data_IF_685466247874
#
_entry.id   IF_685466247874
#
_cell.length_a   1.000
_cell.length_b   1.000
_cell.length_c   1.000
_cell.angle_alpha   90.00
_cell.angle_beta   90.00
_cell.angle_gamma   90.00
#
_symmetry.space_group_name_H-M   'P 1'
#
loop_
_entity.id
_entity.type
_entity.pdbx_description
1 polymer ?
#
# COMPACT_ATOMS: atom_id res chain seq x y z
N UNK A 1 6.76 19.75 8.52
CA UNK A 1 5.98 19.49 7.42
C UNK A 1 5.48 18.08 7.19
N UNK A 2 6.64 17.23 6.56
CA UNK A 2 6.76 16.11 5.90
C UNK A 2 6.51 14.74 7.25
N UNK A 3 7.32 14.89 8.61
CA UNK A 3 6.92 14.37 9.64
C UNK A 3 5.76 14.45 10.47
N UNK A 4 5.08 15.32 10.35
CA UNK A 4 3.36 15.75 11.18
C UNK A 4 3.08 14.45 9.95
N UNK A 5 3.14 14.19 8.84
CA UNK A 5 1.64 13.70 7.83
C UNK A 5 2.18 11.92 8.42
N UNK A 6 3.58 11.59 8.91
CA UNK A 6 3.65 10.24 9.22
C UNK A 6 3.33 9.58 10.42
N UNK A 7 3.28 10.76 11.19
CA UNK A 7 2.25 10.30 12.57
C UNK A 7 1.34 10.90 12.46
N UNK A 8 0.15 11.14 11.65
CA UNK A 8 -1.08 11.33 10.66
C UNK A 8 -1.32 9.54 10.37
N UNK A 9 -0.45 9.31 9.23
CA UNK A 9 -0.63 7.80 8.53
C UNK A 9 -0.49 6.66 10.03
N UNK A 10 0.87 6.22 10.72
CA UNK A 10 1.11 5.48 12.37
C UNK A 10 -0.19 5.97 12.92
N UNK A 11 -0.68 7.25 13.61
CA UNK A 11 -1.86 6.57 14.10
C UNK A 11 -3.32 6.28 13.45
N UNK A 12 -3.38 6.55 12.46
CA UNK A 12 -4.04 5.43 11.39
C UNK A 12 -4.28 4.10 11.38
N UNK A 13 -3.13 3.97 11.10
CA UNK A 13 -2.54 2.32 10.97
C UNK A 13 -2.32 1.72 12.12
N UNK A 14 -2.50 2.54 13.48
CA UNK A 14 -1.85 2.01 14.79
C UNK A 14 -1.02 1.81 15.25
N UNK A 15 -0.14 2.41 14.73
CA UNK A 15 1.24 2.30 15.17
C UNK A 15 1.93 2.78 16.00
N UNK A 16 0.68 4.13 16.33
CA UNK A 16 1.34 5.08 17.28
C UNK A 16 -0.06 5.48 17.93
N UNK A 17 -0.71 5.11 19.25
CA UNK A 17 -1.69 5.82 19.87
C UNK A 17 -1.45 7.58 19.76
N UNK A 18 -2.97 7.62 19.92
CA UNK A 18 -2.62 8.84 19.51
C UNK A 18 -3.46 9.86 21.44
N UNK A 19 -2.84 10.93 21.54
CA UNK A 19 -3.20 11.17 22.61
C UNK A 19 -4.64 11.68 23.40
N UNK A 20 -5.31 12.41 22.21
CA UNK A 20 -6.40 13.10 21.71
C UNK A 20 -6.80 12.71 20.46
N UNK A 21 -8.25 12.50 20.21
CA UNK A 21 -9.21 12.13 18.79
C UNK A 21 -9.21 10.56 19.13
N UNK A 22 -10.29 10.45 18.02
CA UNK A 22 -10.48 8.76 17.43
C UNK A 22 -9.94 8.60 15.78
N UNK A 23 -9.84 7.13 15.86
CA UNK A 23 -9.84 7.00 14.23
C UNK A 23 -11.41 6.14 13.89
N UNK A 24 -11.50 6.44 12.80
CA UNK A 24 -12.99 5.64 12.51
C UNK A 24 -12.47 4.91 10.89
N UNK A 25 -13.18 3.44 10.77
CA UNK A 25 -13.04 3.23 9.80
C UNK A 25 -14.31 2.47 9.51
N UNK A 26 -14.59 2.69 8.37
CA UNK A 26 -16.72 2.22 8.06
C UNK A 26 -17.23 2.79 9.23
N UNK A 27 -17.39 3.80 9.62
CA UNK A 27 -17.92 4.04 11.11
C UNK A 27 -17.51 3.46 12.27
N UNK A 28 -16.86 2.52 12.28
CA UNK A 28 -16.10 1.45 13.79
C UNK A 28 -15.17 2.44 14.01
N UNK A 29 -14.96 2.75 15.35
CA UNK A 29 -13.87 3.20 16.44
C UNK A 29 -12.88 2.17 16.27
N UNK A 30 -11.50 2.33 15.60
CA UNK A 30 -10.47 1.13 15.30
C UNK A 30 -9.26 2.21 16.07
N UNK A 31 -9.69 3.11 17.12
CA UNK A 31 -9.02 3.58 17.88
C UNK A 31 -7.51 2.91 19.14
N UNK A 32 -8.18 1.97 20.10
CA UNK A 32 -7.87 1.06 20.40
C UNK A 32 -7.39 -0.56 19.69
N UNK A 33 -7.94 -0.58 18.81
CA UNK A 33 -7.55 -1.54 17.93
C UNK A 33 -5.70 -2.13 17.64
N UNK A 34 -5.30 -2.82 17.64
CA UNK A 34 -3.82 -2.98 17.15
C UNK A 34 -4.08 -3.17 15.43
N UNK A 35 -2.69 -2.93 15.67
CA UNK A 35 -2.59 -2.54 13.82
C UNK A 35 -3.29 -3.44 13.14
N UNK A 36 -2.92 -4.75 13.38
CA UNK A 36 -3.53 -5.86 12.29
C UNK A 36 -4.70 -6.27 12.58
N UNK A 37 -5.65 -5.72 13.35
CA UNK A 37 -7.35 -5.93 13.27
C UNK A 37 -7.98 -4.38 12.51
N UNK A 38 -7.04 -3.30 12.26
CA UNK A 38 -7.77 -1.95 11.92
C UNK A 38 -8.30 -2.23 9.69
N UNK A 39 -8.15 -3.21 9.61
CA UNK A 39 -8.57 -3.53 8.40
C UNK A 39 -7.36 -2.41 7.54
N UNK A 40 -6.31 -1.80 7.91
CA UNK A 40 -5.48 -0.65 7.51
C UNK A 40 -4.20 -1.11 7.01
N UNK A 41 -3.86 -1.02 5.21
CA UNK A 41 -2.72 -1.32 4.80
C UNK A 41 -2.01 -0.35 4.43
N UNK A 42 -0.51 -0.52 4.39
CA UNK A 42 0.33 0.86 4.25
C UNK A 42 1.69 0.50 3.24
N UNK A 43 1.79 1.66 2.03
CA UNK A 43 3.13 1.10 1.49
C UNK A 43 3.81 3.00 1.68
N UNK A 44 5.27 1.47 2.40
CA UNK A 44 6.24 2.60 2.64
C UNK A 44 7.01 3.09 1.30
N UNK A 45 7.10 4.46 1.38
CA UNK A 45 8.16 5.14 0.89
C UNK A 45 10.00 4.16 0.70
N UNK A 46 10.09 3.22 0.80
CA UNK A 46 11.55 2.56 1.44
C UNK A 46 10.57 0.70 1.00
N UNK A 47 9.50 0.77 0.19
CA UNK A 47 8.79 -0.43 -0.07
C UNK A 47 8.85 -1.59 1.34
N UNK A 48 9.75 -1.85 1.69
CA UNK A 48 10.03 -2.96 3.16
C UNK A 48 9.40 -4.02 3.19
N UNK A 49 10.16 -4.40 1.58
CA UNK A 49 9.56 -5.96 1.79
C UNK A 49 10.61 -7.01 1.88
N UNK A 50 10.18 -8.21 2.58
CA UNK A 50 10.97 -9.73 3.47
C UNK A 50 12.04 -9.98 2.32
N UNK A 51 13.35 -9.66 2.46
CA UNK A 51 14.44 -9.66 1.82
C UNK A 51 14.32 -11.46 1.94
N UNK A 52 14.13 -12.70 2.42
CA UNK A 52 14.48 -13.78 2.89
C UNK A 52 13.20 -14.28 2.23
N UNK A 53 12.52 -13.77 1.76
CA UNK A 53 10.89 -14.18 1.64
C UNK A 53 10.71 -14.14 -0.08
N UNK A 54 10.82 -15.11 -0.91
CA UNK A 54 10.12 -15.08 -2.49
C UNK A 54 9.11 -13.79 -2.72
N UNK A 55 8.96 -13.38 -3.81
CA UNK A 55 8.15 -12.52 -4.37
C UNK A 55 6.38 -12.72 -3.79
N UNK A 56 6.36 -14.13 -4.47
CA UNK A 56 5.22 -14.87 -3.94
C UNK A 56 4.83 -14.70 -2.33
N UNK A 57 5.60 -15.17 -1.98
CA UNK A 57 5.59 -14.98 -0.42
C UNK A 57 5.54 -13.28 0.36
N UNK A 58 6.15 -12.52 0.02
CA UNK A 58 6.22 -11.30 -0.26
C UNK A 58 4.35 -10.81 0.12
N UNK A 59 3.77 -11.13 -1.06
CA UNK A 59 2.47 -11.08 -1.64
C UNK A 59 1.20 -11.63 -1.04
N UNK A 60 1.66 -12.99 -0.85
CA UNK A 60 1.08 -13.86 0.01
C UNK A 60 0.93 -13.46 1.57
N UNK A 61 2.09 -12.70 2.36
CA UNK A 61 2.48 -12.57 3.62
C UNK A 61 0.97 -12.06 4.35
N UNK A 62 0.06 -11.00 4.09
CA UNK A 62 -1.28 -10.55 4.17
C UNK A 62 -2.19 -11.58 4.42
N UNK A 63 -2.85 -12.36 3.37
CA UNK A 63 -3.25 -13.27 3.75
C UNK A 63 -2.92 -14.09 4.72
N UNK A 64 -1.91 -14.79 4.61
CA UNK A 64 -1.16 -15.96 5.30
C UNK A 64 -1.47 -15.66 6.89
N UNK A 65 -1.46 -14.01 7.23
CA UNK A 65 -1.84 -13.39 8.67
C UNK A 65 -2.98 -13.89 8.90
N UNK A 66 -3.97 -13.55 7.99
CA UNK A 66 -5.56 -13.73 8.31
C UNK A 66 -6.00 -15.37 7.97
N UNK A 67 -5.07 -15.95 8.26
CA UNK A 67 -5.62 -17.08 8.54
C UNK A 67 -5.84 -17.68 6.95
N UNK A 68 -5.93 -17.03 5.80
CA UNK A 68 -6.16 -17.90 4.85
C UNK A 68 -5.52 -19.26 4.03
N UNK A 69 -6.19 -19.78 3.62
CA UNK A 69 -5.69 -21.39 3.13
C UNK A 69 -4.12 -20.99 2.33
N UNK A 70 -3.86 -22.20 2.18
CA UNK A 70 -2.58 -22.17 1.22
C UNK A 70 -2.55 -21.65 -0.27
N UNK A 71 -3.55 -22.44 -0.34
CA UNK A 71 -3.54 -22.85 -2.12
C UNK A 71 -4.40 -21.70 -2.52
N UNK A 72 -5.62 -20.90 -1.49
CA UNK A 72 -5.89 -20.02 -2.01
C UNK A 72 -5.32 -18.57 -1.89
N UNK A 73 -4.34 -18.04 -0.79
CA UNK A 73 -3.48 -16.99 -0.82
C UNK A 73 -2.33 -17.01 -1.58
N UNK A 74 -1.92 -18.55 -2.55
CA UNK A 74 -0.68 -18.07 -3.48
C UNK A 74 -1.67 -17.91 -5.01
N UNK A 75 -2.62 -18.32 -4.90
CA UNK A 75 -3.59 -17.49 -5.89
C UNK A 75 -3.56 -16.51 -5.84
N UNK A 76 -3.88 -16.14 -5.18
CA UNK A 76 -4.64 -14.33 -4.58
C UNK A 76 -3.07 -13.32 -4.93
N UNK A 77 -1.85 -13.91 -4.87
CA UNK A 77 -0.76 -13.30 -4.95
C UNK A 77 -0.26 -13.57 -6.05
N UNK A 78 -0.34 -14.70 -6.97
CA UNK A 78 0.03 -14.98 -8.42
C UNK A 78 -1.24 -13.84 -8.78
N UNK A 79 -2.11 -13.99 -8.44
CA UNK A 79 -3.29 -12.86 -8.95
C UNK A 79 -3.11 -11.22 -9.21
N UNK A 80 -2.49 -10.68 -8.25
CA UNK A 80 -1.98 -9.97 -7.87
C UNK A 80 -0.61 -8.96 -8.28
N UNK A 81 0.13 -10.09 -8.67
CA UNK A 81 1.71 -9.98 -9.12
C UNK A 81 1.11 -10.29 -10.63
N UNK A 82 0.17 -10.77 -11.46
CA UNK A 82 -0.43 -10.62 -12.87
C UNK A 82 -0.72 -9.34 -12.93
N UNK A 83 -1.67 -8.35 -11.94
CA UNK A 83 -2.36 -7.25 -12.21
C UNK A 83 -1.27 -6.52 -11.98
N UNK A 84 -0.19 -6.13 -11.42
CA UNK A 84 0.64 -5.30 -11.05
C UNK A 84 2.27 -5.47 -12.75
N UNK A 85 1.73 -6.10 -13.52
CA UNK A 85 2.73 -7.00 -14.33
C UNK A 85 4.12 -7.42 -14.06
N UNK A 86 3.74 -8.60 -12.84
CA UNK A 86 4.66 -8.93 -12.81
C UNK A 86 4.91 -10.15 -12.78
N UNK A 87 4.02 -10.93 -13.83
CA UNK A 87 3.62 -11.81 -14.15
C UNK A 87 5.05 -13.21 -14.33
N UNK A 88 5.27 -14.28 -13.76
CA UNK A 88 6.43 -14.76 -13.64
C UNK A 88 7.53 -14.90 -12.67
N UNK A 89 7.09 -13.82 -11.84
CA UNK A 89 7.89 -13.49 -10.52
C UNK A 89 8.06 -14.33 -9.47
N UNK A 90 7.40 -15.02 -9.21
CA UNK A 90 6.81 -15.47 -8.28
C UNK A 90 7.61 -16.16 -7.14
N UNK A 91 8.45 -16.98 -8.11
CA UNK A 91 10.48 -17.67 -7.50
C UNK A 91 11.21 -16.77 -7.19
N UNK A 92 11.10 -15.57 -7.73
CA UNK A 92 12.46 -14.90 -7.74
C UNK A 92 12.44 -13.63 -6.17
N UNK A 93 13.70 -13.64 -6.07
CA UNK A 93 13.86 -13.11 -4.85
C UNK A 93 13.98 -10.99 -5.09
N UNK A 94 13.62 -10.50 -3.28
CA UNK A 94 13.44 -9.33 -3.40
C UNK A 94 14.48 -8.78 -4.23
N UNK A 95 16.05 -9.17 -3.49
CA UNK A 95 17.22 -8.36 -4.11
C UNK A 95 17.62 -7.97 -5.35
N UNK A 96 17.19 -9.12 -6.34
CA UNK A 96 16.98 -9.12 -7.65
C UNK A 96 15.90 -8.05 -8.43
N UNK A 97 15.19 -7.46 -7.98
CA UNK A 97 14.32 -6.83 -8.68
C UNK A 97 14.94 -5.24 -8.50
N UNK A 98 14.58 -4.60 -9.24
CA UNK A 98 14.38 -2.90 -9.91
C UNK A 98 13.85 -2.32 -8.67
N UNK A 99 13.87 -1.11 -8.35
CA UNK A 99 13.32 -0.70 -7.79
C UNK A 99 12.09 -0.13 -8.22
N UNK A 100 11.62 -0.09 -9.21
CA UNK A 100 10.01 0.06 -9.70
C UNK A 100 8.95 -1.39 -9.84
N UNK A 101 9.66 -2.36 -9.63
CA UNK A 101 9.66 -3.87 -9.52
C UNK A 101 8.85 -3.95 -8.06
N UNK A 102 10.15 -3.63 -7.25
CA UNK A 102 9.74 -3.56 -5.34
C UNK A 102 8.96 -2.49 -5.41
N UNK A 103 8.36 -1.22 -5.69
CA UNK A 103 7.25 -0.71 -5.34
C UNK A 103 6.20 -1.13 -5.42
N UNK A 104 5.88 -2.09 -7.20
CA UNK A 104 4.94 -2.85 -7.54
C UNK A 104 4.66 -4.32 -6.61
N UNK A 105 5.63 -5.14 -6.57
CA UNK A 105 5.87 -6.00 -5.31
C UNK A 105 5.19 -5.95 -3.65
N UNK A 106 5.37 -4.28 -3.31
CA UNK A 106 5.01 -3.59 -1.84
C UNK A 106 3.51 -3.32 -2.31
N UNK A 107 3.03 -2.62 -3.68
CA UNK A 107 1.67 -2.18 -3.82
C UNK A 107 1.06 -3.69 -3.83
N UNK A 108 1.21 -4.84 -4.36
CA UNK A 108 0.48 -5.84 -4.56
C UNK A 108 0.54 -6.68 -3.24
N UNK A 109 1.67 -6.68 -2.64
CA UNK A 109 1.23 -7.57 -0.91
C UNK A 109 0.43 -6.58 -0.28
N UNK A 110 0.39 -5.13 -0.08
CA UNK A 110 -0.32 -4.45 0.49
C UNK A 110 -2.06 -4.76 -0.11
N UNK A 111 -2.43 -4.88 -1.21
CA UNK A 111 -4.14 -4.99 -1.70
C UNK A 111 -4.08 -6.05 -1.43
N UNK A 112 -3.12 -7.01 -1.39
CA UNK A 112 -3.68 -8.40 -1.27
C UNK A 112 -4.05 -9.17 -0.03
N UNK A 113 -3.96 -8.38 0.84
CA UNK A 113 -4.47 -9.03 2.20
C UNK A 113 -5.74 -7.54 2.11
N UNK A 114 -6.75 -7.29 1.07
CA UNK A 114 -7.98 -6.73 1.26
C UNK A 114 -8.37 -5.37 2.39
N UNK A 115 -7.13 -4.98 2.33
CA UNK A 115 -7.66 -3.68 3.37
C UNK A 115 -8.85 -2.69 3.04
N UNK A 116 -9.24 -2.05 3.84
CA UNK A 116 -10.63 -1.21 3.82
C UNK A 116 -9.47 0.36 3.49
N UNK A 117 -8.71 0.31 4.05
CA UNK A 117 -7.99 1.38 3.50
C UNK A 117 -6.74 1.61 3.41
N UNK A 118 -6.47 1.76 2.37
CA UNK A 118 -4.60 2.14 1.85
C UNK A 118 -4.05 3.82 2.37
N UNK A 119 -2.82 3.49 3.19
CA UNK A 119 -2.07 4.48 3.15
C UNK A 119 -0.89 3.91 1.80
N UNK A 120 -0.71 5.43 1.53
CA UNK A 120 0.30 5.41 0.36
C UNK A 120 1.24 6.54 0.79
N UNK A 121 2.56 6.26 0.95
CA UNK A 121 3.23 7.31 1.35
C UNK A 121 4.42 7.31 0.65
N UNK A 122 4.64 8.33 -0.84
CA UNK A 122 5.62 9.01 -1.44
C UNK A 122 5.56 7.46 -2.77
N UNK A 123 4.45 6.68 -3.00
CA UNK A 123 4.70 5.59 -3.79
C UNK A 123 5.21 5.24 -5.13
N UNK A 124 5.84 6.86 -5.45
CA UNK A 124 5.91 6.77 -7.07
C UNK A 124 7.57 7.62 -6.71
N UNK A 125 8.04 8.19 -5.96
CA UNK A 125 9.36 8.99 -5.48
C UNK A 125 10.54 7.54 -6.37
N UNK A 126 11.19 8.40 -6.52
CA UNK A 126 12.31 8.15 -7.52
C UNK A 126 12.57 6.89 -8.34
N UNK A 127 11.30 7.08 -8.91
CA UNK A 127 11.17 6.23 -10.28
C UNK A 127 11.59 7.64 -11.90
N UNK A 128 12.09 7.30 -12.74
CA UNK A 128 12.09 8.05 -13.67
C UNK A 128 10.38 8.20 -14.38
N UNK A 129 10.66 9.49 -15.08
CA UNK A 129 9.36 10.06 -15.58
C UNK A 129 8.07 9.35 -16.06
N UNK A 130 8.91 8.33 -17.02
CA UNK A 130 7.89 7.81 -18.33
C UNK A 130 7.25 6.80 -17.49
N UNK A 131 7.97 5.77 -16.47
CA UNK A 131 8.11 4.95 -15.25
C UNK A 131 6.87 5.64 -14.51
N UNK A 132 7.06 6.54 -13.57
CA UNK A 132 6.22 7.24 -12.79
C UNK A 132 4.69 7.64 -13.59
N UNK A 133 4.68 7.84 -14.73
CA UNK A 133 3.26 8.67 -15.18
C UNK A 133 2.35 7.09 -15.34
N UNK A 134 3.21 6.07 -16.08
CA UNK A 134 2.50 5.03 -15.99
C UNK A 134 2.19 4.17 -15.23
N UNK A 135 3.19 4.14 -13.72
CA UNK A 135 2.58 3.92 -12.81
C UNK A 135 1.50 4.10 -11.85
N UNK A 136 1.25 5.61 -12.04
CA UNK A 136 0.47 6.59 -11.21
C UNK A 136 -1.14 6.14 -12.12
N UNK A 137 -1.28 6.32 -13.58
CA UNK A 137 -2.50 5.35 -13.70
C UNK A 137 -2.81 4.28 -13.47
N UNK A 138 -1.66 2.96 -13.46
CA UNK A 138 -2.09 1.74 -12.81
C UNK A 138 -1.87 1.85 -11.61
N UNK A 139 -1.92 2.37 -10.90
CA UNK A 139 -2.09 2.26 -9.42
C UNK A 139 -3.82 2.98 -9.08
N UNK A 140 -3.48 3.97 -9.80
CA UNK A 140 -5.49 4.83 -10.21
C UNK A 140 -6.11 3.36 -10.48
N UNK A 141 -6.09 2.56 -11.39
CA UNK A 141 -6.66 1.41 -11.49
C UNK A 141 -6.79 0.58 -10.42
N UNK A 142 -6.19 0.46 -10.38
CA UNK A 142 -6.08 -0.89 -9.16
C UNK A 142 -6.40 -0.62 -7.25
N UNK A 143 -6.43 0.66 -7.47
CA UNK A 143 -6.96 1.11 -6.07
C UNK A 143 -8.69 1.03 -6.63
N UNK A 144 -9.24 1.84 -7.49
CA UNK A 144 -10.49 1.62 -7.88
C UNK A 144 -11.28 0.44 -8.24
N UNK A 145 -10.62 -1.07 -8.90
CA UNK A 145 -10.24 -2.40 -8.71
C UNK A 145 -10.48 -3.09 -7.41
N UNK A 146 -9.87 -2.73 -6.47
CA UNK A 146 -9.94 -2.91 -5.20
C UNK A 146 -10.75 -2.56 -4.46
N UNK A 147 -11.56 -1.55 -4.31
CA UNK A 147 -13.11 -0.92 -4.03
C UNK A 147 -12.58 -0.18 -2.49
N UNK A 148 -10.95 -0.24 -2.69
CA UNK A 148 -10.26 0.44 -1.27
C UNK A 148 -10.03 2.00 -0.88
N UNK A 149 -10.59 2.58 -0.21
CA UNK A 149 -10.72 3.93 0.58
C UNK A 149 -8.64 4.26 0.40
N UNK A 150 -8.37 5.08 -0.47
CA UNK A 150 -6.95 5.28 -0.50
C UNK A 150 -6.72 6.74 0.31
N UNK A 151 -5.65 7.12 1.22
CA UNK A 151 -4.91 8.16 1.38
C UNK A 151 -3.37 8.57 1.00
N UNK A 152 -3.21 8.88 -0.11
CA UNK A 152 -2.20 9.47 -0.99
C UNK A 152 -1.05 10.69 -0.19
N UNK A 153 -0.17 10.20 0.23
CA UNK A 153 1.17 11.70 0.11
C UNK A 153 2.06 11.62 -0.84
N UNK A 154 1.94 12.81 -1.61
CA UNK A 154 3.00 13.24 -2.27
C UNK A 154 2.92 14.66 -2.47
N UNK A 155 4.37 15.17 -3.15
CA UNK A 155 4.77 16.29 -3.52
C UNK A 155 4.05 16.37 -4.90
N UNK A 156 4.13 15.66 -5.83
CA UNK A 156 4.43 15.72 -7.19
C UNK A 156 2.14 15.55 -7.34
N UNK A 157 2.07 16.54 -7.92
CA UNK A 157 1.01 18.01 -8.45
C UNK A 157 0.00 16.86 -9.38
N UNK A 158 0.92 16.01 -10.41
CA UNK A 158 0.78 15.43 -11.21
C UNK A 158 0.00 13.77 -10.91
N UNK A 159 1.32 13.10 -10.22
CA UNK A 159 0.64 12.11 -9.24
C UNK A 159 -0.67 12.07 -8.60
N UNK A 160 -0.90 13.49 -7.86
CA UNK A 160 -2.19 13.92 -6.84
C UNK A 160 -3.45 13.51 -7.97
N UNK A 161 -3.21 14.39 -9.18
CA UNK A 161 -4.26 14.76 -10.13
C UNK A 161 -5.23 13.33 -10.86
N UNK A 162 -3.66 12.70 -11.02
CA UNK A 162 -3.63 11.34 -11.66
C UNK A 162 -4.82 10.24 -10.51
N UNK A 163 -4.57 9.97 -9.70
CA UNK A 163 -4.61 8.82 -8.82
C UNK A 163 -6.05 9.14 -8.18
N UNK A 164 -5.81 10.82 -7.14
CA UNK A 164 -6.77 11.29 -6.18
C UNK A 164 -8.13 11.97 -6.91
N UNK A 165 -9.18 11.30 -6.22
CA UNK A 165 -10.82 11.63 -6.61
C UNK A 165 -10.66 13.34 -5.73
N UNK A 166 -9.87 13.42 -4.65
CA UNK A 166 -9.91 15.11 -4.05
C UNK A 166 -8.15 14.96 -3.27
N UNK A 167 -8.24 16.55 -3.49
CA UNK A 167 -7.03 16.71 -3.41
C UNK A 167 -6.72 17.96 -2.34
N UNK A 168 -6.39 18.01 -1.12
CA UNK A 168 -6.27 18.65 0.32
C UNK A 168 -4.41 19.28 0.34
N UNK A 169 -4.64 20.78 0.16
CA UNK A 169 -2.79 21.13 0.56
C UNK A 169 -3.07 20.79 2.39
N UNK A 170 -1.91 20.66 2.93
CA UNK A 170 -1.47 20.19 4.17
C UNK A 170 -1.75 21.71 4.91
N UNK A 171 -1.29 23.10 4.46
CA UNK A 171 -1.44 24.33 4.67
C UNK A 171 -2.89 25.02 4.87
N UNK A 172 -3.85 24.06 4.34
CA UNK A 172 -5.02 24.24 4.47
C UNK A 172 -5.98 23.18 5.61
N UNK A 173 -5.12 22.52 6.72
CA UNK A 173 -5.73 21.85 7.74
C UNK A 173 -5.16 21.99 8.78
#
# INVERSE_FOLDING_TARGET
ALTDIWIVFAIIAGIIVPDHGRVFVHGVDVTELPTHRRGVGMVFQDNQLFPHMSVLDNVAFGPKMSGVARSERTERASRWLRRVGLSGFDDRRVMELSGGEAKRVALARTLAAEPAVVLLDEPLTGLDRELHDRLAVDLAALLRDAHATALLVTHDHDEAATIADRTVQLADL
#
